data_IF_333583086341
#
_entry.id   IF_333583086341
#
_cell.length_a   1.000
_cell.length_b   1.000
_cell.length_c   1.000
_cell.angle_alpha   90.00
_cell.angle_beta   90.00
_cell.angle_gamma   90.00
#
_symmetry.space_group_name_H-M   'P 1'
#
loop_
_entity.id
_entity.type
_entity.pdbx_description
1 polymer ?
#
# COMPACT_ATOMS: atom_id res chain seq x y z
N UNK A 1 -19.20 16.01 -1.12
CA UNK A 1 -18.03 16.10 -0.76
C UNK A 1 -17.88 14.86 0.41
N UNK A 2 -17.71 13.59 -0.06
CA UNK A 2 -17.20 12.36 1.09
C UNK A 2 -15.92 13.24 1.76
N UNK A 3 -15.58 13.82 3.04
CA UNK A 3 -14.65 13.70 3.32
C UNK A 3 -14.13 12.11 3.40
N UNK A 4 -12.76 12.19 2.81
CA UNK A 4 -11.87 11.15 3.23
C UNK A 4 -11.72 10.43 4.60
N UNK A 5 -11.90 9.09 4.91
CA UNK A 5 -11.75 8.79 6.54
C UNK A 5 -10.78 8.68 6.98
N UNK A 6 -10.20 9.45 8.07
CA UNK A 6 -9.19 9.64 9.02
C UNK A 6 -9.42 9.41 10.49
N UNK A 7 -8.51 8.65 11.21
CA UNK A 7 -8.61 8.79 12.24
C UNK A 7 -7.40 8.79 13.55
N UNK A 8 -7.27 8.68 14.50
CA UNK A 8 -6.36 8.70 15.23
C UNK A 8 -5.29 7.23 15.09
N UNK A 9 -4.04 7.63 16.19
CA UNK A 9 -3.20 5.88 16.14
C UNK A 9 -4.60 5.24 17.19
N UNK A 10 -4.53 5.61 18.24
CA UNK A 10 -5.52 5.34 19.34
C UNK A 10 -6.38 4.37 19.18
N UNK A 11 -7.41 5.32 18.08
CA UNK A 11 -8.72 4.66 17.29
C UNK A 11 -8.27 3.68 16.17
N UNK A 12 -7.22 3.51 15.66
CA UNK A 12 -7.22 2.37 14.61
C UNK A 12 -7.42 1.59 15.26
N UNK A 13 -7.82 0.55 16.10
CA UNK A 13 -8.13 -0.53 16.06
C UNK A 13 -9.29 -0.97 16.08
N UNK A 14 -9.88 0.06 16.21
CA UNK A 14 -11.37 -0.30 15.48
C UNK A 14 -11.58 -0.38 14.40
N UNK A 15 -10.85 -0.64 13.56
CA UNK A 15 -11.10 -0.62 11.80
C UNK A 15 -10.46 -1.54 11.43
N UNK A 16 -9.63 -2.36 12.22
CA UNK A 16 -8.75 -3.04 12.12
C UNK A 16 -8.90 -4.63 12.79
N UNK A 17 -9.72 -5.74 12.90
CA UNK A 17 -10.08 -6.14 13.54
C UNK A 17 -8.79 -7.88 14.41
N UNK A 18 -9.06 -7.92 15.50
CA UNK A 18 -7.76 -8.40 16.30
C UNK A 18 -8.16 -8.51 17.54
N UNK A 19 -7.12 -9.17 18.23
CA UNK A 19 -7.17 -9.43 19.34
C UNK A 19 -5.92 -8.45 19.88
N UNK A 20 -6.26 -7.50 20.94
CA UNK A 20 -4.98 -6.73 21.67
C UNK A 20 -4.45 -7.21 22.47
N UNK A 21 -3.20 -7.43 22.61
CA UNK A 21 -2.25 -8.37 23.72
C UNK A 21 -1.26 -7.62 24.82
N UNK A 22 -0.59 -7.02 23.81
CA UNK A 22 -0.41 -5.10 24.83
C UNK A 22 -0.26 -4.12 24.44
N UNK A 23 -0.06 -3.04 24.87
CA UNK A 23 0.43 -1.67 24.19
C UNK A 23 1.01 -0.97 25.04
N UNK A 24 1.75 0.27 24.06
CA UNK A 24 2.52 1.38 25.23
C UNK A 24 1.64 2.67 25.14
N UNK A 25 0.82 2.96 25.33
CA UNK A 25 0.37 4.67 24.97
C UNK A 25 1.27 5.86 25.10
N UNK A 26 1.07 6.39 23.57
CA UNK A 26 1.90 7.80 24.03
C UNK A 26 0.97 8.86 24.46
N UNK A 27 1.65 9.85 25.53
CA UNK A 27 1.38 10.66 25.82
C UNK A 27 1.62 12.43 25.34
N UNK A 28 2.24 12.53 24.13
CA UNK A 28 2.51 13.79 23.12
C UNK A 28 2.27 13.15 22.08
N UNK A 29 2.40 14.54 20.90
CA UNK A 29 2.54 14.30 19.76
C UNK A 29 4.35 14.19 19.49
N UNK A 30 5.03 13.82 20.53
CA UNK A 30 6.35 13.51 20.08
C UNK A 30 6.83 12.21 21.02
N UNK A 31 5.63 11.18 21.55
CA UNK A 31 5.79 9.97 21.87
C UNK A 31 5.79 8.59 20.64
N UNK A 32 5.91 7.70 21.13
CA UNK A 32 5.60 6.41 20.29
C UNK A 32 4.04 5.92 20.56
N UNK A 33 3.55 5.36 19.92
CA UNK A 33 2.01 4.73 20.55
C UNK A 33 2.41 2.88 19.82
N UNK A 34 2.42 2.20 20.78
CA UNK A 34 2.74 0.64 20.51
C UNK A 34 1.89 -0.25 20.63
N UNK A 35 1.27 -0.99 19.92
CA UNK A 35 0.10 -2.42 20.20
C UNK A 35 0.66 -3.69 19.59
N UNK A 36 0.61 -4.56 20.28
CA UNK A 36 0.70 -5.95 20.05
C UNK A 36 -0.60 -6.73 19.93
N UNK A 37 -1.03 -7.08 18.42
CA UNK A 37 -2.27 -7.45 18.04
C UNK A 37 -2.28 -9.16 17.24
N UNK A 38 -3.32 -9.93 18.44
CA UNK A 38 -3.34 -11.48 17.26
C UNK A 38 -4.02 -10.86 16.40
N UNK A 39 -3.84 -11.61 15.21
CA UNK A 39 -4.76 -11.20 14.16
C UNK A 39 -5.98 -12.55 13.53
N UNK A 40 -6.59 -12.31 12.87
CA UNK A 40 -7.96 -13.42 12.62
C UNK A 40 -7.15 -14.40 11.84
N UNK A 41 -7.06 -15.74 11.43
CA UNK A 41 -6.44 -16.13 10.31
C UNK A 41 -6.96 -15.49 8.73
N UNK A 42 -8.24 -15.18 8.67
CA UNK A 42 -9.25 -14.58 7.51
C UNK A 42 -9.63 -13.49 8.20
N UNK A 43 -9.26 -12.55 7.01
CA UNK A 43 -9.76 -10.83 7.06
C UNK A 43 -10.44 -10.65 5.73
N UNK A 44 -11.53 -10.66 5.37
CA UNK A 44 -11.92 -10.23 4.01
C UNK A 44 -11.95 -8.62 3.80
N UNK A 45 -12.13 -8.06 2.92
CA UNK A 45 -12.10 -6.66 2.74
C UNK A 45 -12.65 -5.46 3.70
N UNK A 46 -11.04 -5.02 4.13
CA UNK A 46 -12.00 -3.70 5.21
C UNK A 46 -11.16 -2.46 4.64
N UNK A 47 -11.49 -1.78 5.07
CA UNK A 47 -11.07 -0.20 4.95
C UNK A 47 -10.28 0.84 6.11
N UNK A 48 -8.97 0.87 5.88
CA UNK A 48 -8.27 1.29 6.72
C UNK A 48 -7.84 2.64 6.71
N UNK A 49 -8.72 3.67 7.24
CA UNK A 49 -8.86 4.93 7.17
C UNK A 49 -6.83 5.46 7.48
N UNK A 50 -7.10 6.55 6.92
CA UNK A 50 -5.54 7.15 7.13
C UNK A 50 -5.17 8.06 8.32
N UNK A 51 -4.42 7.45 8.56
CA UNK A 51 -3.15 8.27 10.08
C UNK A 51 -2.32 9.56 10.32
N UNK A 52 -2.27 10.38 10.89
CA UNK A 52 -1.28 11.65 10.67
C UNK A 52 0.46 10.78 10.88
N UNK A 53 0.24 9.71 11.60
CA UNK A 53 1.30 8.79 12.33
C UNK A 53 1.70 8.00 11.14
N UNK A 54 3.53 7.94 10.78
CA UNK A 54 3.92 7.02 10.27
C UNK A 54 3.22 5.64 10.84
N UNK A 55 2.92 4.89 10.16
CA UNK A 55 2.93 3.26 10.97
C UNK A 55 3.64 2.50 10.29
N UNK A 56 4.62 1.77 11.44
CA UNK A 56 4.99 0.67 10.95
C UNK A 56 3.98 -1.04 11.08
N UNK A 57 3.97 -1.69 10.36
CA UNK A 57 3.42 -2.72 10.85
C UNK A 57 4.54 -4.05 11.20
N UNK A 58 4.34 -4.30 11.78
CA UNK A 58 5.43 -5.33 11.98
C UNK A 58 5.17 -6.98 11.92
N UNK A 59 5.41 -7.71 11.45
CA UNK A 59 5.02 -9.34 11.57
C UNK A 59 6.26 -9.92 12.97
N UNK A 60 5.55 -10.12 13.78
CA UNK A 60 6.24 -11.09 14.95
C UNK A 60 5.86 -12.46 14.78
N UNK A 61 4.78 -13.21 14.35
CA UNK A 61 4.73 -14.49 13.99
C UNK A 61 3.55 -15.12 13.24
N UNK A 62 3.70 -15.84 12.28
CA UNK A 62 2.40 -16.33 11.65
C UNK A 62 3.35 -15.84 10.22
N UNK A 63 2.25 -16.82 8.98
CA UNK A 63 2.93 -16.59 7.32
C UNK A 63 1.55 -16.45 7.04
N UNK A 64 1.30 -14.89 6.53
CA UNK A 64 -0.03 -14.42 5.53
C UNK A 64 0.45 -14.31 4.62
N UNK A 65 -0.60 -14.34 2.79
CA UNK A 65 -1.13 -13.22 2.41
C UNK A 65 -1.63 -12.52 2.51
N UNK A 66 -1.08 -11.32 2.44
CA UNK A 66 -1.62 -9.36 3.21
C UNK A 66 -1.51 -9.17 1.57
N UNK A 67 -3.02 -8.48 1.45
CA UNK A 67 -3.40 -7.76 -0.14
C UNK A 67 -3.70 -6.50 0.04
N UNK A 68 -3.32 -6.09 -0.53
CA UNK A 68 -3.71 -4.11 0.12
C UNK A 68 -3.96 -3.27 -1.55
N UNK A 69 -4.33 -2.35 -1.37
CA UNK A 69 -5.18 -1.48 -2.49
C UNK A 69 -5.38 -0.55 -2.03
N UNK A 70 -5.31 0.81 -2.66
CA UNK A 70 -5.85 2.03 -2.54
C UNK A 70 -7.22 2.04 -3.25
N UNK A 71 -8.46 2.26 -2.67
CA UNK A 71 -9.69 2.65 -2.69
C UNK A 71 -10.35 2.02 -4.30
N UNK A 72 -10.52 1.34 -4.67
CA UNK A 72 -10.67 1.12 -6.30
C UNK A 72 -10.11 0.58 -7.33
N UNK A 73 -8.38 0.48 -6.31
CA UNK A 73 -7.56 0.32 -6.90
C UNK A 73 -7.16 -1.31 -7.22
N UNK A 74 -6.15 -1.90 -7.77
CA UNK A 74 -5.33 -3.58 -7.88
C UNK A 74 -5.04 -3.85 -6.60
N UNK A 75 -5.21 -5.06 -6.18
CA UNK A 75 -4.99 -5.71 -5.20
C UNK A 75 -3.59 -6.04 -5.40
N UNK A 76 -2.04 -5.88 -4.48
CA UNK A 76 -1.34 -5.52 -3.80
C UNK A 76 -1.27 -7.21 -3.56
N UNK A 77 -0.63 -8.22 -3.97
CA UNK A 77 0.02 -9.27 -2.82
C UNK A 77 1.18 -9.45 -2.37
N UNK A 78 1.49 -9.37 -1.01
CA UNK A 78 2.29 -9.96 -0.12
C UNK A 78 2.28 -10.73 0.32
N UNK A 79 3.39 -12.08 0.31
CA UNK A 79 2.83 -13.29 1.32
C UNK A 79 4.01 -12.79 2.36
N UNK A 80 3.91 -12.72 3.51
CA UNK A 80 4.69 -11.95 4.89
C UNK A 80 4.93 -13.31 5.90
N UNK A 81 6.09 -13.26 6.38
CA UNK A 81 6.48 -14.31 7.50
C UNK A 81 7.26 -13.44 9.07
N UNK A 82 7.32 -13.87 9.63
CA UNK A 82 7.76 -13.02 11.02
C UNK A 82 9.46 -12.06 10.58
N UNK A 83 9.35 -10.80 11.13
CA UNK A 83 10.12 -10.42 10.58
C UNK A 83 9.94 -9.02 9.32
N UNK A 84 8.89 -9.07 8.36
CA UNK A 84 8.69 -8.63 7.29
C UNK A 84 8.16 -7.37 7.71
N UNK A 85 7.68 -6.19 7.02
CA UNK A 85 7.08 -5.20 7.49
C UNK A 85 6.55 -4.18 6.62
N UNK A 86 5.43 -3.75 6.61
CA UNK A 86 5.19 -2.38 6.28
C UNK A 86 5.22 -1.15 6.83
N UNK A 87 5.26 -0.07 6.19
CA UNK A 87 5.52 1.06 6.57
C UNK A 87 4.62 2.20 5.27
N UNK A 88 3.62 2.55 6.57
CA UNK A 88 2.10 3.18 6.00
C UNK A 88 2.71 4.51 6.31
N UNK A 89 2.74 5.75 5.35
CA UNK A 89 2.45 6.96 5.51
C UNK A 89 1.30 8.23 5.19
N UNK A 90 0.34 7.05 4.93
CA UNK A 90 -1.11 6.90 4.18
C UNK A 90 -1.97 8.59 3.94
N UNK A 91 -1.74 8.90 3.24
CA UNK A 91 -2.79 10.73 3.32
C UNK A 91 -4.20 9.77 3.05
N UNK A 92 -4.39 8.38 2.67
CA UNK A 92 -5.40 8.43 1.49
C UNK A 92 -5.82 6.89 2.62
N UNK A 93 -6.92 6.59 2.60
CA UNK A 93 -7.38 5.18 3.30
C UNK A 93 -7.37 4.02 2.33
N UNK A 94 -6.81 2.73 2.74
CA UNK A 94 -6.21 1.98 1.75
C UNK A 94 -7.20 0.60 2.26
N UNK A 95 -7.93 -0.02 1.31
CA UNK A 95 -8.48 -1.38 1.63
C UNK A 95 -7.58 -2.84 1.83
N UNK A 96 -7.57 -3.43 2.85
CA UNK A 96 -7.01 -4.35 3.03
C UNK A 96 -7.33 -6.05 3.10
N UNK A 97 -6.53 -7.17 2.68
CA UNK A 97 -7.87 -8.41 3.16
C UNK A 97 -6.43 -9.21 3.32
N UNK A 98 -6.09 -10.16 4.25
CA UNK A 98 -5.43 -11.19 4.85
C UNK A 98 -5.81 -12.65 4.59
N UNK A 99 -4.85 -13.32 4.34
CA UNK A 99 -5.29 -15.19 4.89
C UNK A 99 -3.94 -15.35 5.25
N UNK A 100 -3.62 -16.03 6.75
CA UNK A 100 -2.93 -16.71 6.98
C UNK A 100 -3.00 -17.95 7.05
N UNK A 101 -1.70 -18.51 6.96
CA UNK A 101 -1.40 -19.90 6.73
C UNK A 101 -1.86 -20.72 8.35
N UNK A 102 -2.71 -22.07 8.22
CA UNK A 102 -3.69 -22.75 9.31
C UNK A 102 -2.26 -23.22 10.13
N UNK A 103 -1.87 -23.40 12.27
CA UNK A 103 -1.07 -23.68 12.58
C UNK A 103 -0.14 -22.87 13.35
N UNK A 104 0.11 -21.82 13.30
CA UNK A 104 0.35 -20.46 13.85
C UNK A 104 -0.50 -19.23 13.99
N UNK A 105 -0.29 -18.71 15.20
CA UNK A 105 -1.01 -17.16 15.62
C UNK A 105 -0.26 -16.28 14.35
N UNK A 106 -1.40 -15.36 14.16
CA UNK A 106 -0.98 -14.27 13.37
C UNK A 106 -0.64 -13.26 13.70
N UNK A 107 0.57 -13.06 14.32
CA UNK A 107 0.63 -11.58 15.18
C UNK A 107 1.42 -10.70 14.61
N UNK A 108 1.02 -9.42 15.08
CA UNK A 108 1.93 -7.87 14.38
C UNK A 108 1.95 -7.40 15.44
N UNK A 109 3.11 -6.19 15.51
CA UNK A 109 3.47 -4.96 16.27
C UNK A 109 2.63 -3.80 15.29
N UNK A 110 1.80 -3.02 15.78
CA UNK A 110 2.06 -1.68 15.91
C UNK A 110 2.99 -0.54 15.60
N UNK A 111 3.92 0.09 15.30
CA UNK A 111 4.34 1.44 15.88
C UNK A 111 3.96 2.12 15.34
N UNK A 112 3.12 3.43 15.82
CA UNK A 112 2.95 4.77 15.19
C UNK A 112 4.28 5.85 15.83
N UNK A 113 4.53 6.27 14.85
CA UNK A 113 5.76 7.30 15.32
C UNK A 113 5.37 8.71 15.73
N UNK A 114 5.46 8.99 16.34
CA UNK A 114 4.64 10.48 16.89
C UNK A 114 5.32 11.81 15.69
N UNK A 115 4.43 12.54 15.44
CA UNK A 115 4.25 13.04 14.68
C UNK A 115 5.59 13.88 14.08
N UNK A 116 5.84 14.42 15.79
CA UNK A 116 6.73 15.57 16.17
C UNK A 116 8.59 15.06 16.22
N UNK A 117 8.58 13.41 15.73
CA UNK A 117 9.68 12.76 15.70
C UNK A 117 10.05 13.22 13.92
N UNK A 118 9.11 12.95 13.30
CA UNK A 118 8.83 13.43 11.47
C UNK A 118 9.13 14.40 11.27
N UNK A 119 8.55 15.74 11.50
CA UNK A 119 8.47 16.72 11.07
C UNK A 119 8.97 17.07 9.64
N UNK A 120 8.58 17.44 8.71
CA UNK A 120 9.13 17.56 7.36
C UNK A 120 10.23 16.11 6.45
N UNK A 121 9.29 15.21 7.34
CA UNK A 121 10.20 13.89 6.82
C UNK A 121 9.72 12.91 5.83
N UNK A 122 9.42 13.16 4.58
CA UNK A 122 8.29 12.28 3.76
C UNK A 122 9.30 11.19 3.30
N UNK A 123 8.65 9.55 3.33
CA UNK A 123 8.91 8.60 3.48
C UNK A 123 8.14 7.87 2.61
N UNK A 124 8.91 7.13 1.36
CA UNK A 124 8.56 6.12 0.95
C UNK A 124 7.71 4.90 1.63
N UNK A 125 6.30 4.54 1.01
CA UNK A 125 6.26 3.50 1.82
C UNK A 125 6.43 2.22 1.25
N UNK A 126 6.26 1.61 2.08
CA UNK A 126 6.60 -0.30 2.43
C UNK A 126 5.86 -1.37 2.44
N UNK A 127 5.99 -2.18 1.61
CA UNK A 127 4.85 -3.15 1.48
C UNK A 127 5.84 -4.70 1.73
N UNK A 128 5.51 -4.96 2.67
CA UNK A 128 5.96 -6.79 2.93
C UNK A 128 7.65 -6.84 3.09
N UNK A 129 8.81 -5.48 2.64
CA UNK A 129 9.96 -5.73 2.88
C UNK A 129 10.36 -6.35 4.47
N UNK A 130 11.87 -6.29 4.19
CA UNK A 130 12.89 -6.87 5.56
C UNK A 130 13.55 -5.88 5.68
N UNK A 131 13.98 -5.41 6.82
CA UNK A 131 15.48 -4.56 7.31
C UNK A 131 15.51 -4.77 9.13
N UNK A 132 16.86 -5.73 8.54
CA UNK A 132 17.82 -5.88 9.38
C UNK A 132 17.63 -4.93 11.11
N UNK A 133 18.02 -3.52 10.28
CA UNK A 133 18.32 -2.83 11.88
C UNK A 133 16.73 -2.33 12.08
N UNK A 134 16.05 -2.11 11.78
CA UNK A 134 14.32 -1.95 12.15
C UNK A 134 13.92 -3.20 12.95
N UNK A 135 14.05 -4.14 12.30
CA UNK A 135 13.73 -5.33 12.95
C UNK A 135 14.31 -5.65 14.67
N UNK A 136 15.82 -5.53 14.73
CA UNK A 136 16.33 -4.93 15.49
C UNK A 136 15.88 -4.20 16.69
N UNK A 137 15.85 -3.06 16.54
CA UNK A 137 15.28 -2.06 17.12
C UNK A 137 13.86 -2.27 17.87
N UNK A 138 13.18 -3.02 16.82
CA UNK A 138 11.41 -3.13 17.21
C UNK A 138 11.59 -4.36 17.85
N UNK A 139 12.56 -5.78 17.99
CA UNK A 139 12.32 -6.45 19.17
C UNK A 139 12.93 -5.79 20.50
N UNK A 140 13.61 -4.78 20.59
CA UNK A 140 14.51 -4.31 22.05
C UNK A 140 13.01 -4.09 22.09
N UNK A 141 11.97 -3.07 21.45
CA UNK A 141 10.25 -3.00 21.98
C UNK A 141 9.73 -3.80 22.52
N UNK A 142 9.74 -4.78 21.53
CA UNK A 142 8.33 -5.73 21.81
C UNK A 142 9.32 -6.59 23.10
N UNK A 143 10.33 -6.95 23.13
CA UNK A 143 10.83 -7.46 24.52
C UNK A 143 10.65 -6.60 25.90
N UNK A 144 10.62 -5.37 25.99
CA UNK A 144 10.41 -3.98 26.49
C UNK A 144 8.85 -4.25 27.14
N UNK A 145 7.65 -4.42 26.41
CA UNK A 145 6.82 -4.48 26.97
C UNK A 145 6.01 -6.16 27.47
N UNK A 146 6.51 -7.03 26.92
CA UNK A 146 6.73 -8.37 26.94
C UNK A 146 7.33 -9.01 28.31
N UNK A 147 8.35 -8.45 28.82
CA UNK A 147 8.98 -8.30 29.71
C UNK A 147 8.33 -8.76 31.49
N UNK A 148 8.97 -8.89 32.24
CA UNK A 148 8.69 -9.41 33.88
C UNK A 148 8.54 -8.27 34.39
N UNK A 149 8.69 -6.95 34.06
CA UNK A 149 9.19 -5.58 34.51
C UNK A 149 8.15 -4.22 33.71
N UNK A 150 7.56 -3.35 34.53
CA UNK A 150 7.41 -3.01 34.23
C UNK A 150 7.43 -1.97 32.89
N UNK A 151 7.27 -1.67 31.65
CA UNK A 151 7.91 -1.40 30.59
C UNK A 151 8.56 0.21 31.20
N UNK A 152 10.08 0.67 30.87
CA UNK A 152 10.83 1.73 30.72
C UNK A 152 10.29 2.46 29.93
N UNK A 153 9.51 3.77 29.87
CA UNK A 153 9.13 4.86 29.09
C UNK A 153 10.53 5.23 28.18
N UNK A 154 11.74 5.81 29.10
CA UNK A 154 12.54 6.14 28.84
C UNK A 154 13.33 5.13 27.33
N UNK A 155 13.63 4.25 28.06
CA UNK A 155 13.87 3.11 27.09
C UNK A 155 13.71 3.29 25.60
N UNK A 156 12.30 2.81 25.28
CA UNK A 156 10.97 3.05 24.51
C UNK A 156 11.51 3.89 23.89
N UNK A 157 11.48 5.25 24.25
CA UNK A 157 11.03 6.34 23.60
C UNK A 157 12.65 6.81 23.02
N UNK A 158 14.18 6.05 23.84
CA UNK A 158 15.22 6.51 22.74
C UNK A 158 15.48 5.42 21.47
N UNK A 159 14.51 4.14 21.66
CA UNK A 159 14.20 3.46 20.42
C UNK A 159 13.48 4.18 19.55
N UNK A 160 12.68 4.45 19.84
CA UNK A 160 11.56 5.22 18.72
C UNK A 160 12.38 6.57 18.10
N UNK A 161 13.40 6.82 18.62
CA UNK A 161 14.21 8.46 17.69
C UNK A 161 14.87 7.75 17.22
N UNK A 162 15.64 6.54 17.81
CA UNK A 162 16.63 5.17 16.81
C UNK A 162 16.02 5.21 15.83
N UNK A 163 14.58 4.48 15.63
CA UNK A 163 13.80 4.25 14.55
C UNK A 163 13.66 5.22 13.57
N UNK A 164 13.22 6.60 13.97
CA UNK A 164 12.51 7.86 13.39
C UNK A 164 13.90 8.28 12.89
N UNK A 165 15.00 7.99 12.87
CA UNK A 165 16.23 8.78 12.32
C UNK A 165 16.65 7.36 11.62
N UNK A 166 16.39 5.69 11.54
CA UNK A 166 16.86 4.89 10.28
C UNK A 166 15.47 5.35 9.58
N UNK A 167 14.69 5.17 9.47
CA UNK A 167 13.73 5.50 8.92
C UNK A 167 13.59 6.71 8.21
N UNK A 168 14.19 8.08 8.34
CA UNK A 168 14.30 9.40 7.83
C UNK A 168 15.85 8.91 7.22
N UNK A 169 16.62 7.89 7.14
CA UNK A 169 18.10 7.61 6.45
C UNK A 169 18.01 6.64 5.25
N UNK A 170 16.72 5.99 5.35
CA UNK A 170 16.33 4.29 4.33
C UNK A 170 15.44 4.61 3.77
N UNK A 171 14.71 5.46 4.42
CA UNK A 171 12.82 5.12 3.73
C UNK A 171 12.43 7.04 3.57
N UNK A 172 13.46 7.73 3.24
CA UNK A 172 13.38 9.02 3.33
C UNK A 172 13.15 9.57 1.67
N UNK A 173 12.25 9.85 1.29
CA UNK A 173 11.82 10.52 -0.43
C UNK A 173 12.69 11.76 -0.55
N UNK A 174 13.71 11.35 -1.20
CA UNK A 174 14.57 12.35 -1.56
C UNK A 174 13.37 13.60 -2.56
N UNK A 175 13.90 15.25 -1.61
CA UNK A 175 13.19 16.37 -2.48
C UNK A 175 13.99 16.48 -4.00
N UNK A 176 14.67 15.53 -4.29
CA UNK A 176 15.77 15.77 -5.68
C UNK A 176 15.06 14.64 -6.83
N UNK A 177 14.48 13.09 -5.73
CA UNK A 177 13.56 12.57 -6.64
C UNK A 177 12.43 13.03 -6.64
N UNK A 178 11.82 13.79 -5.49
CA UNK A 178 10.47 14.19 -6.17
C UNK A 178 10.21 15.77 -7.47
N UNK A 179 11.51 16.28 -7.00
CA UNK A 179 11.77 16.92 -8.48
C UNK A 179 11.67 16.37 -9.86
N UNK A 180 11.75 15.27 -9.73
CA UNK A 180 11.63 14.57 -11.14
C UNK A 180 10.34 14.39 -11.37
N UNK A 181 9.05 12.86 -10.74
CA UNK A 181 8.63 12.59 -10.26
C UNK A 181 7.30 12.98 -9.95
N UNK A 182 5.50 12.43 -10.64
CA UNK A 182 4.43 12.78 -9.93
C UNK A 182 4.46 12.81 -8.88
N UNK A 183 4.04 13.79 -7.94
CA UNK A 183 3.51 13.78 -6.72
C UNK A 183 2.58 12.52 -6.67
N UNK A 184 2.24 11.98 -4.91
CA UNK A 184 1.38 10.90 -5.02
C UNK A 184 0.25 11.15 -5.32
N UNK A 185 -0.23 11.99 -4.74
CA UNK A 185 -1.68 12.36 -4.88
C UNK A 185 -2.19 12.73 -6.41
N UNK A 186 -1.44 13.58 -7.34
CA UNK A 186 -1.61 13.72 -8.42
C UNK A 186 -1.28 12.73 -9.05
N UNK A 187 -0.43 11.30 -9.42
CA UNK A 187 0.12 10.14 -9.51
C UNK A 187 -1.30 9.58 -9.22
N UNK A 188 -2.02 9.82 -8.21
CA UNK A 188 -3.24 8.41 -7.70
C UNK A 188 -4.69 9.50 -8.25
N UNK A 189 -5.07 10.78 -8.64
CA UNK A 189 -6.00 11.33 -9.53
C UNK A 189 -5.96 10.67 -10.85
N UNK A 190 -4.31 10.89 -11.28
CA UNK A 190 -4.35 9.69 -12.66
C UNK A 190 -5.06 8.44 -13.26
N UNK A 191 -4.39 7.77 -12.11
CA UNK A 191 -4.47 6.19 -12.11
C UNK A 191 -6.05 6.33 -11.90
N UNK A 192 -6.74 6.82 -10.93
CA UNK A 192 -8.32 6.88 -10.42
C UNK A 192 -8.54 7.16 -12.27
N UNK A 193 -8.59 8.19 -12.91
CA UNK A 193 -9.19 8.54 -14.14
C UNK A 193 -8.87 7.25 -15.28
N UNK A 194 -8.09 7.46 -15.16
CA UNK A 194 -7.23 5.75 -15.72
C UNK A 194 -8.31 4.54 -15.79
N UNK A 195 -8.44 4.22 -14.70
CA UNK A 195 -9.25 3.08 -14.58
C UNK A 195 -10.58 3.45 -14.74
N UNK A 196 -11.18 4.74 -14.68
CA UNK A 196 -12.42 5.10 -14.79
C UNK A 196 -13.18 4.85 -15.80
N UNK A 197 -11.63 4.86 -17.23
CA UNK A 197 -11.80 5.39 -18.42
C UNK A 197 -11.40 4.06 -19.17
N UNK A 198 -11.23 2.71 -18.88
CA UNK A 198 -10.50 1.57 -19.68
C UNK A 198 -11.56 1.26 -21.17
N UNK A 199 -12.73 1.62 -20.90
CA UNK A 199 -13.54 1.40 -22.08
C UNK A 199 -13.42 2.58 -23.31
N UNK A 200 -12.82 3.74 -22.61
CA UNK A 200 -12.52 4.78 -23.40
C UNK A 200 -11.01 5.01 -23.96
N UNK A 201 -10.74 5.71 -25.35
CA UNK A 201 -9.51 5.63 -25.83
C UNK A 201 -8.56 6.85 -25.17
N UNK A 202 -7.48 6.47 -25.00
CA UNK A 202 -6.48 6.78 -24.16
C UNK A 202 -6.24 8.37 -24.40
N UNK A 203 -6.72 9.26 -23.78
CA UNK A 203 -6.53 10.96 -24.05
C UNK A 203 -5.08 11.22 -22.99
N UNK A 204 -4.15 11.31 -23.80
CA UNK A 204 -2.67 12.05 -22.88
C UNK A 204 -3.10 13.41 -22.11
N UNK A 205 -3.79 13.95 -23.19
CA UNK A 205 -3.87 15.64 -22.61
C UNK A 205 -4.76 15.88 -21.38
N UNK A 206 -5.70 14.95 -21.38
CA UNK A 206 -6.48 14.81 -19.92
C UNK A 206 -6.09 14.38 -19.11
N UNK A 207 -4.87 13.38 -18.98
CA UNK A 207 -4.53 13.13 -17.80
C UNK A 207 -2.96 13.64 -17.65
N UNK A 208 -2.83 14.85 -18.24
CA UNK A 208 -1.83 15.82 -18.01
C UNK A 208 -2.45 17.16 -17.52
N UNK A 209 -3.26 17.09 -18.21
CA UNK A 209 -4.61 18.33 -17.28
C UNK A 209 -4.75 17.96 -15.58
N UNK A 210 -5.15 16.60 -15.48
CA UNK A 210 -4.89 16.14 -14.61
C UNK A 210 -3.96 16.18 -12.67
N UNK A 211 -2.68 15.89 -14.11
CA UNK A 211 -1.90 16.71 -13.41
C UNK A 211 -1.11 17.51 -12.98
N UNK A 212 -1.86 19.12 -13.66
CA UNK A 212 -1.94 20.10 -13.82
C UNK A 212 -0.08 19.82 -14.39
N UNK A 213 0.13 19.49 -15.46
CA UNK A 213 1.04 19.47 -16.19
C UNK A 213 1.16 19.78 -17.68
N UNK A 214 2.29 19.97 -18.41
CA UNK A 214 2.20 19.98 -19.73
C UNK A 214 2.05 18.58 -20.17
N UNK A 215 1.81 17.99 -21.32
CA UNK A 215 1.81 16.38 -22.32
C UNK A 215 3.27 15.89 -21.94
N UNK A 216 3.83 16.62 -22.56
CA UNK A 216 5.51 16.04 -22.44
C UNK A 216 6.28 16.16 -21.01
N UNK A 217 6.14 17.01 -20.01
CA UNK A 217 6.31 17.11 -18.73
C UNK A 217 6.04 15.77 -18.10
N UNK A 218 4.53 15.84 -18.04
CA UNK A 218 3.85 14.81 -17.44
C UNK A 218 4.23 12.90 -18.15
N UNK A 219 4.09 12.78 -19.47
CA UNK A 219 5.41 11.47 -19.61
C UNK A 219 6.45 11.19 -19.26
N UNK A 220 7.18 12.49 -19.21
CA UNK A 220 8.63 11.92 -18.59
C UNK A 220 8.57 11.43 -17.05
N UNK A 221 7.20 12.76 -16.57
CA UNK A 221 7.78 11.98 -14.90
C UNK A 221 6.55 11.44 -14.55
N UNK A 222 5.80 10.83 -15.18
CA UNK A 222 4.59 9.76 -14.98
C UNK A 222 5.68 8.43 -15.48
N UNK A 223 6.51 8.78 -16.32
CA UNK A 223 7.27 7.40 -16.43
C UNK A 223 8.15 7.36 -15.46
N UNK A 224 8.76 8.11 -15.12
CA UNK A 224 10.51 8.24 -13.90
C UNK A 224 9.12 7.74 -13.09
N UNK A 225 7.75 8.10 -12.48
CA UNK A 225 7.15 7.68 -11.43
C UNK A 225 7.11 5.83 -11.60
N UNK A 226 6.77 5.54 -12.70
CA UNK A 226 5.53 4.43 -13.21
C UNK A 226 6.71 3.16 -13.44
N UNK A 227 7.52 3.31 -13.93
CA UNK A 227 8.86 2.65 -15.32
C UNK A 227 8.09 2.53 -16.45
N UNK A 228 6.79 3.04 -16.49
CA UNK A 228 6.24 2.70 -18.46
C UNK A 228 5.60 4.06 -19.05
N UNK A 229 5.51 4.45 -19.59
CA UNK A 229 5.04 5.46 -20.48
C UNK A 229 3.43 5.52 -19.90
N UNK A 230 2.83 6.55 -20.29
CA UNK A 230 1.30 6.99 -19.66
C UNK A 230 0.72 5.62 -20.53
N UNK A 231 0.54 5.32 -21.90
CA UNK A 231 -0.26 5.03 -22.63
C UNK A 231 -0.07 3.68 -22.37
N UNK A 232 1.86 3.13 -22.36
CA UNK A 232 1.61 1.43 -22.06
C UNK A 232 1.26 1.00 -20.31
N UNK A 233 1.15 2.48 -19.41
CA UNK A 233 0.51 1.79 -18.56
C UNK A 233 -0.99 1.71 -18.58
N UNK A 234 -1.90 2.09 -19.32
CA UNK A 234 -3.27 2.20 -19.39
C UNK A 234 -3.27 1.02 -20.36
N UNK A 235 -2.64 0.94 -21.48
CA UNK A 235 -2.25 -0.91 -22.04
C UNK A 235 -2.40 -2.16 -21.25
N UNK A 236 -2.00 -1.80 -19.89
CA UNK A 236 -1.57 -2.50 -18.75
C UNK A 236 -2.64 -2.99 -17.91
N UNK A 237 -2.95 -1.72 -17.55
CA UNK A 237 -4.19 -1.80 -16.82
C UNK A 237 -5.34 -2.53 -17.43
N UNK A 238 -5.75 -2.31 -18.83
CA UNK A 238 -6.29 -3.03 -19.93
C UNK A 238 -6.68 -4.68 -19.89
N UNK A 239 -5.13 -4.76 -19.57
CA UNK A 239 -5.19 -6.26 -19.97
C UNK A 239 -5.04 -7.06 -18.24
N UNK A 240 -4.75 -5.98 -17.87
CA UNK A 240 -5.16 -6.78 -16.23
C UNK A 240 -6.38 -6.66 -15.76
N UNK A 241 -7.77 -5.77 -16.37
CA UNK A 241 -9.19 -5.90 -16.09
C UNK A 241 -9.69 -7.05 -16.98
N UNK A 242 -8.96 -7.22 -17.92
CA UNK A 242 -9.44 -8.17 -19.04
C UNK A 242 -8.91 -9.96 -18.28
N UNK A 243 -7.79 -9.91 -18.05
CA UNK A 243 -7.50 -10.94 -16.95
C UNK A 243 -8.56 -11.54 -15.89
N UNK A 244 -9.39 -10.37 -15.16
CA UNK A 244 -9.87 -10.82 -14.32
C UNK A 244 -11.41 -10.77 -14.77
N UNK A 245 -11.92 -10.33 -15.97
CA UNK A 245 -12.75 -10.76 -16.44
C UNK A 245 -12.95 -11.93 -16.99
N UNK A 246 -12.12 -12.20 -17.49
CA UNK A 246 -11.90 -13.89 -18.06
C UNK A 246 -12.04 -15.13 -16.99
N UNK A 247 -11.07 -14.72 -16.12
CA UNK A 247 -11.32 -15.70 -14.86
C UNK A 247 -12.57 -15.63 -13.84
N UNK A 248 -13.04 -14.54 -13.84
CA UNK A 248 -14.34 -14.32 -12.55
C UNK A 248 -15.77 -14.21 -13.44
N UNK A 249 -15.80 -14.61 -14.83
CA UNK A 249 -16.95 -13.97 -14.93
C UNK A 249 -16.75 -15.29 -16.48
N UNK A 250 -18.28 -15.12 -16.82
CA UNK A 250 -18.71 -16.17 -17.91
C UNK A 250 -18.83 -15.26 -19.27
N UNK A 251 -18.32 -13.87 -19.15
CA UNK A 251 -18.59 -12.90 -20.38
C UNK A 251 -18.36 -13.79 -21.66
N UNK A 252 -19.03 -13.57 -22.53
CA UNK A 252 -17.96 -13.78 -24.20
C UNK A 252 -16.81 -12.74 -24.20
N UNK A 253 -15.54 -13.38 -24.66
CA UNK A 253 -15.02 -12.76 -25.31
C UNK A 253 -14.59 -11.31 -25.74
N UNK A 254 -15.49 -11.06 -26.81
CA UNK A 254 -15.94 -10.15 -27.18
C UNK A 254 -16.76 -9.10 -26.72
N UNK A 255 -17.60 -9.68 -25.62
CA UNK A 255 -17.81 -8.60 -24.63
C UNK A 255 -16.94 -8.04 -23.68
N UNK A 256 -15.70 -8.70 -22.96
CA UNK A 256 -14.76 -8.32 -22.33
C UNK A 256 -13.98 -7.44 -23.11
N UNK A 257 -13.47 -7.81 -24.25
CA UNK A 257 -12.89 -7.25 -25.40
C UNK A 257 -13.43 -5.23 -25.69
N UNK A 258 -14.42 -5.55 -25.75
CA UNK A 258 -15.54 -4.11 -25.52
C UNK A 258 -15.02 -3.42 -24.05
N UNK A 259 -15.61 -4.13 -23.19
CA UNK A 259 -15.58 -3.23 -21.95
C UNK A 259 -13.95 -2.78 -21.52
N UNK A 260 -12.47 -3.58 -22.11
CA UNK A 260 -11.47 -2.96 -21.72
C UNK A 260 -11.08 -1.63 -23.29
N UNK A 261 -11.88 -1.68 -23.84
CA UNK A 261 -11.61 -0.17 -24.89
C UNK A 261 -11.21 -0.71 -25.99
N UNK A 262 -11.58 -2.44 -26.68
CA UNK A 262 -11.07 -2.77 -27.60
C UNK A 262 -12.04 -3.29 -28.72
N UNK A 263 -12.43 -2.07 -29.48
CA UNK A 263 -13.36 -2.54 -30.71
C UNK A 263 -13.07 -3.78 -31.57
N UNK A 264 -11.94 -4.88 -31.76
CA UNK A 264 -11.67 -5.42 -32.73
C UNK A 264 -11.41 -6.97 -31.53
N UNK A 265 -11.77 -7.70 -31.85
CA UNK A 265 -11.56 -9.13 -30.72
C UNK A 265 -10.05 -9.45 -30.93
N UNK A 266 -10.12 -9.48 -32.70
CA UNK A 266 -8.61 -10.25 -32.98
C UNK A 266 -7.39 -9.06 -32.56
N UNK A 267 -7.62 -7.99 -32.29
CA UNK A 267 -6.31 -6.91 -31.86
C UNK A 267 -6.26 -7.12 -30.10
N UNK A 268 -7.69 -7.06 -29.54
CA UNK A 268 -7.45 -7.20 -28.59
C UNK A 268 -6.75 -9.06 -28.19
N UNK A 269 -7.19 -9.83 -28.80
CA UNK A 269 -6.39 -10.95 -28.46
C UNK A 269 -4.58 -10.76 -29.09
N UNK A 270 -4.41 -10.20 -30.06
CA UNK A 270 -2.84 -10.41 -30.16
C UNK A 270 -2.40 -9.28 -28.90
N UNK A 271 -3.00 -8.38 -28.22
CA UNK A 271 -2.60 -7.40 -27.08
C UNK A 271 -2.25 -8.01 -26.32
N UNK A 272 -3.48 -8.94 -25.68
CA UNK A 272 -3.48 -9.80 -24.74
C UNK A 272 -2.47 -10.95 -24.54
N UNK A 273 -2.26 -11.63 -25.62
CA UNK A 273 -0.98 -12.61 -25.78
C UNK A 273 -0.24 -11.89 -25.65
N UNK A 274 0.34 -10.69 -26.20
CA UNK A 274 1.54 -10.17 -26.09
C UNK A 274 1.69 -9.76 -24.58
N UNK A 275 1.30 -9.61 -24.14
CA UNK A 275 1.03 -9.12 -22.16
C UNK A 275 1.20 -10.80 -21.62
N UNK A 276 0.20 -11.22 -21.82
CA UNK A 276 0.01 -12.95 -20.84
C UNK A 276 0.89 -13.77 -21.09
N UNK A 277 0.99 -14.06 -22.32
CA UNK A 277 1.96 -15.52 -23.02
C UNK A 277 0.75 -16.24 -23.99
N UNK A 278 -0.62 -16.28 -23.44
CA UNK A 278 -1.24 -16.74 -24.15
C UNK A 278 -2.64 -16.28 -24.72
N UNK A 279 -3.85 -16.66 -25.54
CA UNK A 279 -5.03 -16.27 -25.70
C UNK A 279 -5.65 -16.21 -25.12
N UNK A 280 -6.43 -14.82 -25.14
CA UNK A 280 -7.53 -14.82 -23.84
C UNK A 280 -8.58 -16.11 -23.70
N UNK A 281 -9.17 -16.97 -25.03
CA UNK A 281 -9.40 -18.81 -24.94
C UNK A 281 -8.92 -19.15 -24.08
N UNK A 282 -7.45 -19.76 -24.21
CA UNK A 282 -6.66 -20.45 -23.29
C UNK A 282 -6.23 -19.76 -22.26
N UNK A 283 -6.92 -18.47 -21.88
CA UNK A 283 -6.52 -18.21 -20.44
C UNK A 283 -7.63 -18.34 -19.42
N UNK A 284 -8.84 -18.54 -20.22
CA UNK A 284 -10.17 -18.88 -19.16
C UNK A 284 -10.29 -19.88 -18.99
#
# INVERSE_FOLDING_TARGET
>A
MNSTPRTSAEAFEEYIPGELLTEHRAQSSGDVFVQVLARRQIQDNIIIPAVPEPLIVWILSGVAVVEERPPGGEWLANRVTAGDFFLTTATCPTEMRWRAEPGSPFTVMHVYIGVAMMRNIALREVSGERDQTLSSLLNHIHAELTGQHSPSRPFIQGIAQALAVHLARTYRIDAERQRGGLQAYKLHRVFNAMRAQLAQPFELARMAALAELSEFHFSRVFKQSTGLSPSHYFIRMRMEEARRLLSETGDPIIQIALAVGYGSPSHFAAVFRKHTGVSPSTYR
#
